data_IF_443887247987
#
_entry.id   IF_443887247987
#
_cell.length_a   1.000
_cell.length_b   1.000
_cell.length_c   1.000
_cell.angle_alpha   90.00
_cell.angle_beta   90.00
_cell.angle_gamma   90.00
#
_symmetry.space_group_name_H-M   'P 1'
#
loop_
_entity.id
_entity.type
_entity.pdbx_description
1 polymer ?
#
# COMPACT_ATOMS: atom_id res chain seq x y z
N UNK A 1 55.29 -29.82 46.67
CA UNK A 1 54.98 -29.69 44.84
C UNK A 1 53.27 -30.45 44.91
N UNK A 2 52.89 -29.17 45.02
CA UNK A 2 51.35 -29.48 44.49
C UNK A 2 51.47 -28.34 43.26
N UNK A 3 50.75 -28.82 41.33
CA UNK A 3 50.99 -28.28 40.77
C UNK A 3 49.13 -27.96 40.91
N UNK A 4 48.33 -26.42 40.82
CA UNK A 4 47.31 -26.12 40.78
C UNK A 4 46.82 -26.25 39.50
N UNK A 5 46.12 -26.57 38.79
CA UNK A 5 45.57 -27.29 37.27
C UNK A 5 44.07 -25.36 37.65
N UNK A 6 44.30 -24.77 36.81
CA UNK A 6 43.66 -23.58 36.12
C UNK A 6 42.47 -23.93 35.36
N UNK A 7 41.36 -24.29 35.82
CA UNK A 7 40.46 -24.54 34.71
C UNK A 7 39.46 -23.36 34.15
N UNK A 8 40.00 -22.82 32.95
CA UNK A 8 39.00 -21.77 32.23
C UNK A 8 37.47 -22.12 31.44
N UNK A 9 36.77 -22.00 32.11
CA UNK A 9 35.35 -22.04 31.89
C UNK A 9 35.46 -20.66 30.55
N UNK A 10 35.06 -21.56 29.51
CA UNK A 10 34.94 -20.56 28.64
C UNK A 10 33.02 -20.52 28.77
N UNK A 11 32.54 -19.17 29.18
CA UNK A 11 31.18 -19.18 28.67
C UNK A 11 30.49 -18.37 27.39
N UNK A 12 29.88 -19.49 26.46
CA UNK A 12 29.65 -19.31 25.51
C UNK A 12 28.44 -18.52 25.22
N UNK A 13 28.52 -17.11 24.86
CA UNK A 13 27.43 -16.31 24.59
C UNK A 13 26.76 -16.01 23.74
N UNK A 14 25.66 -17.08 23.81
CA UNK A 14 24.79 -17.34 22.49
C UNK A 14 23.40 -16.06 22.56
N UNK A 15 24.53 -14.92 21.63
CA UNK A 15 23.53 -13.79 21.46
C UNK A 15 22.77 -14.44 20.46
N UNK A 16 21.54 -14.34 20.94
CA UNK A 16 20.26 -14.86 19.71
C UNK A 16 19.64 -13.00 19.34
N UNK A 17 21.06 -12.83 18.05
CA UNK A 17 20.52 -11.59 17.07
C UNK A 17 19.12 -11.57 16.83
N UNK A 18 18.21 -11.15 17.75
CA UNK A 18 17.05 -10.71 16.91
C UNK A 18 17.31 -9.82 15.47
N UNK A 19 17.02 -10.57 14.72
CA UNK A 19 17.25 -9.68 13.36
C UNK A 19 16.60 -8.52 13.07
N UNK A 20 16.33 -7.45 13.28
CA UNK A 20 15.48 -6.33 12.96
C UNK A 20 16.35 -6.34 11.34
N UNK A 21 15.21 -6.82 10.52
CA UNK A 21 15.29 -6.64 9.27
C UNK A 21 15.44 -4.61 9.60
N UNK A 22 16.40 -4.19 9.17
CA UNK A 22 16.46 -2.95 8.80
C UNK A 22 16.02 -2.85 7.22
N UNK A 23 15.06 -2.11 6.87
CA UNK A 23 14.76 -1.89 5.80
C UNK A 23 15.87 -1.20 4.82
N UNK A 24 17.25 -1.47 4.51
CA UNK A 24 17.93 -0.98 3.39
C UNK A 24 17.90 0.26 2.88
N UNK A 25 17.57 1.53 3.58
CA UNK A 25 17.42 2.52 2.15
C UNK A 25 18.01 2.79 0.95
N UNK A 26 17.40 2.53 -0.13
CA UNK A 26 17.93 2.32 -1.59
C UNK A 26 17.93 3.77 -2.04
N UNK A 27 18.96 4.47 -1.94
CA UNK A 27 19.10 5.92 -2.45
C UNK A 27 18.71 5.98 -3.77
N UNK A 28 18.02 6.14 -4.02
CA UNK A 28 17.13 6.77 -5.93
C UNK A 28 17.46 7.99 -5.82
N UNK A 29 18.86 8.15 -6.06
CA UNK A 29 19.35 9.82 -6.56
C UNK A 29 18.77 10.38 -8.07
N UNK A 30 18.03 11.12 -7.85
CA UNK A 30 17.27 12.47 -8.93
C UNK A 30 16.85 13.68 -8.52
N UNK A 31 17.70 14.84 -9.18
CA UNK A 31 17.19 16.18 -8.29
C UNK A 31 15.91 16.51 -8.27
N UNK A 32 15.65 17.50 -7.20
CA UNK A 32 14.42 18.09 -6.92
C UNK A 32 12.73 18.09 -6.72
N UNK A 33 13.02 16.50 -7.26
CA UNK A 33 11.92 16.07 -6.70
C UNK A 33 11.68 14.76 -5.59
N UNK A 34 12.78 15.07 -5.33
CA UNK A 34 12.95 12.89 -4.90
C UNK A 34 12.18 12.57 -3.55
N UNK A 35 11.32 11.57 -3.65
CA UNK A 35 10.63 10.97 -2.41
C UNK A 35 11.60 10.24 -1.58
N UNK A 36 11.43 10.42 -0.02
CA UNK A 36 12.21 10.36 0.93
C UNK A 36 11.33 8.87 1.67
N UNK A 37 12.50 7.92 1.81
CA UNK A 37 11.77 7.00 2.69
C UNK A 37 11.25 7.56 4.19
N UNK A 38 9.83 6.92 4.56
CA UNK A 38 9.98 7.32 6.13
C UNK A 38 9.19 5.97 7.04
N UNK A 39 9.44 6.14 7.82
CA UNK A 39 8.36 5.05 8.85
C UNK A 39 6.70 5.23 8.85
N UNK A 40 6.35 4.39 8.39
CA UNK A 40 4.68 4.13 8.28
C UNK A 40 3.91 4.48 9.44
N UNK A 41 4.60 3.74 10.82
CA UNK A 41 4.28 3.64 11.80
C UNK A 41 4.51 5.16 12.33
N UNK A 42 5.41 5.59 12.33
CA UNK A 42 5.45 7.08 12.33
C UNK A 42 4.62 8.35 12.53
N UNK A 43 4.40 8.07 10.91
CA UNK A 43 3.23 8.82 10.28
C UNK A 43 1.78 8.93 10.52
N UNK A 44 1.36 7.97 10.59
CA UNK A 44 0.38 7.05 11.02
C UNK A 44 -0.34 7.08 12.27
N UNK A 45 0.89 7.05 13.79
CA UNK A 45 0.59 7.09 15.19
C UNK A 45 -0.71 8.37 15.72
N UNK A 46 -0.53 9.56 14.66
CA UNK A 46 -1.86 10.68 15.04
C UNK A 46 -3.03 10.59 14.29
N UNK A 47 -2.89 10.19 12.92
CA UNK A 47 -4.26 9.72 12.22
C UNK A 47 -4.38 8.84 11.58
N UNK A 48 -4.42 7.52 11.36
CA UNK A 48 -4.75 6.94 9.98
C UNK A 48 -6.11 6.64 9.78
N UNK A 49 -7.18 6.91 10.96
CA UNK A 49 -8.15 7.11 10.08
C UNK A 49 -8.95 8.42 8.71
N UNK A 50 -8.37 9.44 9.27
CA UNK A 50 -8.50 10.50 8.23
C UNK A 50 -7.55 10.48 7.06
N UNK A 51 -6.73 9.56 6.79
CA UNK A 51 -5.94 9.78 5.82
C UNK A 51 -6.91 8.83 4.52
N UNK A 52 -7.80 8.03 4.97
CA UNK A 52 -8.46 7.18 4.07
C UNK A 52 -9.82 7.79 3.89
N UNK A 53 -10.07 9.17 4.58
CA UNK A 53 -11.35 10.27 4.60
C UNK A 53 -10.34 11.43 3.48
N UNK A 54 -9.04 11.26 2.92
CA UNK A 54 -8.57 12.54 2.32
C UNK A 54 -8.59 11.63 0.92
N UNK A 55 -9.28 10.44 0.54
CA UNK A 55 -9.46 10.17 -0.90
C UNK A 55 -7.93 9.98 -1.91
N UNK A 56 -7.31 8.85 -1.45
CA UNK A 56 -6.30 8.04 -2.12
C UNK A 56 -6.58 7.83 -3.54
N UNK A 57 -5.41 7.96 -3.77
CA UNK A 57 -5.32 7.09 -5.16
C UNK A 57 -4.65 5.41 -4.93
N UNK A 58 -5.53 4.52 -5.70
CA UNK A 58 -4.92 3.30 -5.59
C UNK A 58 -4.36 2.73 -7.18
N UNK A 59 -3.45 2.45 -7.37
CA UNK A 59 -2.69 2.14 -9.11
C UNK A 59 -2.39 0.66 -8.50
N UNK A 60 -2.00 -0.48 -9.42
CA UNK A 60 -1.84 -1.55 -10.01
C UNK A 60 -1.69 -1.78 -11.25
N UNK A 61 -0.36 -2.66 -11.75
CA UNK A 61 0.02 -3.03 -12.59
C UNK A 61 1.47 -3.51 -12.78
N UNK A 62 1.79 -3.06 -14.39
CA UNK A 62 3.61 -3.58 -14.13
C UNK A 62 3.87 -2.44 -15.07
N UNK A 63 5.68 -2.57 -15.41
CA UNK A 63 5.94 -0.97 -16.47
C UNK A 63 5.58 -1.26 -17.84
N UNK A 64 4.74 -2.41 -18.07
CA UNK A 64 3.83 -1.98 -19.67
C UNK A 64 2.47 -1.81 -19.72
N UNK A 65 2.11 -1.76 -17.96
CA UNK A 65 0.41 -1.45 -18.27
C UNK A 65 -0.14 -1.34 -16.74
N UNK A 66 -0.82 -0.43 -16.79
CA UNK A 66 -1.24 -0.07 -15.08
C UNK A 66 -2.28 0.83 -15.25
N UNK A 67 -3.14 0.79 -13.94
CA UNK A 67 -4.50 1.73 -13.86
C UNK A 67 -4.55 2.08 -12.21
N UNK A 68 -5.11 3.12 -12.69
CA UNK A 68 -5.50 3.95 -11.26
C UNK A 68 -6.58 4.38 -10.67
N UNK A 69 -6.76 4.25 -9.53
CA UNK A 69 -8.35 5.37 -9.22
C UNK A 69 -8.32 5.91 -8.21
N UNK A 70 -9.74 6.58 -7.65
CA UNK A 70 -9.17 7.21 -5.90
C UNK A 70 -10.36 6.26 -5.14
N UNK A 71 -10.14 5.78 -4.48
CA UNK A 71 -10.22 5.21 -3.15
C UNK A 71 -10.72 6.01 -2.11
N UNK A 72 -11.66 5.85 -0.95
CA UNK A 72 -12.08 6.35 -0.05
C UNK A 72 -11.69 5.71 1.10
N UNK A 73 -12.32 4.29 1.16
CA UNK A 73 -12.42 3.63 1.91
C UNK A 73 -11.45 2.52 1.92
N UNK A 74 -10.92 2.44 3.35
CA UNK A 74 -9.83 1.24 3.71
C UNK A 74 -9.15 1.37 4.98
N UNK A 75 -7.91 1.13 5.42
CA UNK A 75 -7.23 1.21 6.78
C UNK A 75 -5.74 0.73 6.91
N UNK A 76 -5.30 1.13 7.75
CA UNK A 76 -3.51 0.77 7.91
C UNK A 76 -4.08 0.05 9.34
N UNK A 77 -2.92 -0.96 9.57
CA UNK A 77 -2.74 -1.62 10.69
C UNK A 77 -1.74 -2.51 10.70
N UNK A 78 -1.80 -3.75 11.62
CA UNK A 78 -1.24 -5.05 11.45
C UNK A 78 -2.18 -6.44 10.77
N UNK A 79 -1.26 -7.09 10.24
CA UNK A 79 -2.14 -8.37 9.91
C UNK A 79 -1.13 -9.42 9.48
N UNK A 80 -1.61 -10.10 9.95
CA UNK A 80 -0.44 -11.31 10.37
C UNK A 80 0.82 -11.53 11.51
N UNK A 81 0.38 -10.52 12.30
CA UNK A 81 1.47 -10.12 13.21
C UNK A 81 1.51 -9.02 13.88
N UNK A 82 2.57 -8.49 14.84
CA UNK A 82 2.89 -7.41 15.45
C UNK A 82 3.63 -6.12 14.85
N UNK A 83 4.72 -6.46 14.06
CA UNK A 83 5.43 -5.93 13.50
C UNK A 83 5.11 -5.87 11.65
N UNK A 84 4.29 -6.54 11.47
CA UNK A 84 3.97 -6.36 9.79
C UNK A 84 2.70 -5.68 9.09
N UNK A 85 3.13 -3.97 9.14
CA UNK A 85 2.24 -3.13 9.22
C UNK A 85 1.62 -3.42 7.17
N UNK A 86 0.11 -3.16 7.34
CA UNK A 86 -0.65 -3.58 6.08
C UNK A 86 -1.74 -2.76 6.14
N UNK A 87 -1.84 -2.51 4.79
CA UNK A 87 -3.39 -1.81 4.20
C UNK A 87 -4.03 -2.89 3.92
N UNK A 88 -5.80 -1.76 4.28
CA UNK A 88 -6.42 -2.71 3.92
C UNK A 88 -7.36 -1.72 2.68
N UNK A 89 -7.89 -1.91 1.36
CA UNK A 89 -8.70 -1.17 0.46
C UNK A 89 -9.93 -2.54 -0.41
N UNK A 90 -10.85 -1.75 -0.53
CA UNK A 90 -11.94 -2.22 -0.94
C UNK A 90 -12.12 -1.74 -2.52
N UNK A 91 -11.92 -2.67 -3.59
CA UNK A 91 -12.05 -2.60 -4.88
C UNK A 91 -13.58 -3.12 -5.55
N UNK A 92 -14.12 -2.51 -6.00
CA UNK A 92 -16.07 -3.25 -6.70
C UNK A 92 -15.16 -3.79 -8.25
N UNK A 93 -15.74 -4.96 -8.23
CA UNK A 93 -15.22 -5.67 -9.49
C UNK A 93 -15.67 -5.26 -10.80
N UNK A 94 -16.85 -3.98 -11.28
CA UNK A 94 -17.25 -3.37 -12.30
C UNK A 94 -15.95 -1.82 -12.01
N UNK A 95 -14.75 -1.88 -11.38
CA UNK A 95 -14.50 -0.47 -11.12
C UNK A 95 -12.96 -1.80 -12.36
N UNK A 96 -12.26 -0.35 -13.36
CA UNK A 96 -11.05 -0.99 -14.45
C UNK A 96 -9.74 -1.51 -13.30
N UNK A 97 -9.61 -0.54 -12.16
CA UNK A 97 -8.81 -1.34 -11.25
C UNK A 97 -8.84 -2.70 -10.51
N UNK A 98 -10.15 -3.12 -10.67
CA UNK A 98 -10.20 -4.63 -10.04
C UNK A 98 -9.47 -5.10 -11.05
N UNK A 99 -9.64 -5.26 -12.39
CA UNK A 99 -8.84 -6.38 -13.20
C UNK A 99 -7.25 -6.79 -12.66
N UNK A 100 -6.63 -5.25 -12.52
CA UNK A 100 -5.23 -5.39 -11.94
C UNK A 100 -5.12 -5.57 -11.27
N UNK A 101 -5.38 -5.56 -9.90
CA UNK A 101 -5.52 -6.08 -8.63
C UNK A 101 -5.79 -7.43 -8.49
N UNK A 102 -6.52 -8.17 -9.51
CA UNK A 102 -6.39 -9.74 -9.59
C UNK A 102 -5.62 -9.72 -10.52
N UNK A 103 -4.40 -9.42 -11.38
CA UNK A 103 -3.63 -10.23 -11.99
C UNK A 103 -2.41 -9.31 -11.41
N UNK A 104 -1.94 -8.47 -10.96
CA UNK A 104 -0.81 -7.85 -9.98
C UNK A 104 -0.66 -8.23 -8.92
N UNK A 105 0.93 -8.43 -7.92
CA UNK A 105 0.89 -8.88 -6.81
C UNK A 105 1.09 -7.79 -6.07
N UNK A 106 1.23 -6.66 -6.32
CA UNK A 106 1.27 -5.08 -5.98
C UNK A 106 0.83 -4.48 -6.54
N UNK A 107 0.46 -3.56 -5.46
CA UNK A 107 -0.24 -1.74 -5.52
C UNK A 107 0.17 -1.10 -5.14
N UNK A 108 0.07 0.70 -5.37
CA UNK A 108 0.47 1.60 -4.76
C UNK A 108 -0.60 2.29 -3.94
N UNK A 109 -0.07 2.94 -2.91
CA UNK A 109 -1.36 4.26 -2.39
C UNK A 109 -0.67 5.49 -2.62
N UNK A 110 -1.54 6.43 -3.21
CA UNK A 110 -0.75 7.54 -3.35
C UNK A 110 -1.76 8.90 -2.43
N UNK A 111 -1.38 9.87 -2.09
CA UNK A 111 -1.87 11.13 -1.69
C UNK A 111 -1.25 12.14 -2.16
N UNK A 112 -2.06 13.18 -3.14
CA UNK A 112 -2.03 14.40 -3.40
C UNK A 112 -2.49 15.82 -3.20
N UNK A 113 -1.80 16.36 -2.90
CA UNK A 113 -2.53 18.12 -2.65
C UNK A 113 -3.40 18.53 -3.73
N UNK A 114 -2.99 17.97 -5.02
CA UNK A 114 -4.44 18.74 -5.71
C UNK A 114 -5.63 17.76 -5.91
N UNK A 115 -6.86 18.59 -4.84
CA UNK A 115 -8.27 17.55 -5.20
C UNK A 115 -8.76 17.56 -6.57
N UNK A 116 -8.01 17.76 -7.54
CA UNK A 116 -8.57 17.57 -9.35
C UNK A 116 -8.10 16.21 -9.56
N UNK A 117 -7.18 15.85 -9.19
CA UNK A 117 -6.35 14.72 -9.12
C UNK A 117 -7.46 13.39 -9.11
N UNK A 118 -7.77 13.46 -7.46
CA UNK A 118 -8.72 12.41 -6.94
C UNK A 118 -10.16 12.66 -7.81
N UNK A 119 -10.84 13.57 -7.98
CA UNK A 119 -11.68 13.90 -8.64
C UNK A 119 -11.77 13.31 -10.01
N UNK A 120 -10.92 13.44 -10.62
CA UNK A 120 -10.92 13.16 -12.32
C UNK A 120 -10.37 11.32 -12.04
N UNK A 121 -9.57 11.19 -11.20
CA UNK A 121 -9.28 9.51 -11.08
C UNK A 121 -10.48 8.69 -10.52
N UNK A 122 -11.55 9.51 -10.11
CA UNK A 122 -12.60 8.71 -9.06
C UNK A 122 -13.88 8.87 -10.43
N UNK A 123 -14.15 9.74 -11.10
CA UNK A 123 -15.05 9.85 -11.98
C UNK A 123 -14.77 9.31 -13.73
N UNK A 124 -13.53 9.22 -14.08
CA UNK A 124 -13.85 8.68 -15.57
C UNK A 124 -12.74 7.41 -15.06
N UNK A 125 -12.86 6.60 -16.56
CA UNK A 125 -12.73 5.20 -16.35
C UNK A 125 -11.31 5.13 -17.33
N UNK A 126 -10.29 4.36 -16.92
CA UNK A 126 -9.38 3.51 -17.65
C UNK A 126 -9.45 3.23 -18.93
N UNK A 127 -10.56 2.14 -18.88
CA UNK A 127 -10.99 1.96 -20.48
C UNK A 127 -11.57 2.77 -21.20
N UNK A 128 -11.82 4.49 -20.46
CA UNK A 128 -11.74 5.08 -21.64
C UNK A 128 -10.74 6.03 -22.22
N UNK A 129 -9.22 6.01 -21.62
CA UNK A 129 -8.30 6.64 -22.11
C UNK A 129 -7.37 7.21 -21.31
N UNK A 130 -6.24 6.74 -21.16
CA UNK A 130 -4.74 7.74 -20.18
C UNK A 130 -5.41 8.06 -19.28
N UNK A 131 -5.74 8.07 -17.98
CA UNK A 131 -6.34 9.06 -16.88
C UNK A 131 -4.78 9.59 -16.43
N UNK A 132 -3.49 9.16 -16.38
CA UNK A 132 -2.71 9.64 -15.81
C UNK A 132 -1.90 11.24 -16.89
N UNK A 133 -1.87 10.76 -18.54
CA UNK A 133 -1.94 11.48 -19.62
C UNK A 133 -2.69 12.94 -19.57
N UNK A 134 -4.22 12.39 -19.01
CA UNK A 134 -4.74 13.48 -19.07
C UNK A 134 -4.66 14.35 -18.18
N UNK A 135 -4.33 13.88 -17.09
CA UNK A 135 -3.73 15.02 -15.96
C UNK A 135 -2.26 15.76 -15.94
N UNK A 136 -1.69 15.34 -16.99
CA UNK A 136 -0.10 15.47 -17.22
C UNK A 136 0.50 15.31 -15.92
N UNK A 137 0.28 13.92 -15.54
CA UNK A 137 1.22 12.54 -14.49
C UNK A 137 2.36 11.88 -15.24
N UNK A 138 2.98 11.81 -14.69
CA UNK A 138 4.23 11.21 -14.51
C UNK A 138 3.85 9.92 -14.07
N UNK A 139 4.17 8.52 -14.75
CA UNK A 139 4.53 7.27 -14.07
C UNK A 139 5.62 6.76 -13.96
N UNK A 140 6.04 6.32 -13.11
CA UNK A 140 7.30 5.73 -12.59
C UNK A 140 7.01 4.93 -11.19
N UNK A 141 8.31 3.99 -11.44
CA UNK A 141 8.24 2.58 -11.09
C UNK A 141 8.61 2.16 -9.64
N UNK A 142 8.54 1.62 -8.64
CA UNK A 142 9.34 0.90 -7.15
C UNK A 142 10.17 0.27 -8.37
N UNK A 143 11.15 -0.01 -7.27
CA UNK A 143 12.52 -1.48 -6.95
C UNK A 143 11.74 -2.54 -8.09
N UNK A 144 10.42 -2.68 -7.44
CA UNK A 144 9.89 -4.12 -7.96
C UNK A 144 8.63 -3.97 -8.79
N UNK A 145 9.19 -3.27 -9.49
CA UNK A 145 8.09 -1.98 -11.13
C UNK A 145 7.04 -2.38 -10.84
N UNK A 146 6.62 -1.51 -9.43
CA UNK A 146 4.96 -1.55 -9.03
C UNK A 146 5.13 0.18 -9.52
N UNK A 147 3.91 0.45 -10.56
CA UNK A 147 3.74 1.62 -11.38
C UNK A 147 3.33 2.87 -9.88
N UNK A 148 3.74 4.22 -9.56
CA UNK A 148 3.30 4.99 -9.00
C UNK A 148 3.14 6.43 -9.91
N UNK A 149 2.64 7.52 -9.62
CA UNK A 149 3.01 9.13 -10.11
C UNK A 149 4.25 10.10 -9.61
N UNK A 150 4.68 10.15 -9.83
CA UNK A 150 6.03 11.11 -9.71
C UNK A 150 5.68 12.61 -9.05
N UNK A 151 4.12 13.11 -8.86
CA UNK A 151 3.80 14.29 -8.68
C UNK A 151 3.14 13.41 -6.88
N UNK A 152 2.52 12.37 -6.64
CA UNK A 152 2.45 12.31 -5.53
C UNK A 152 3.26 12.67 -4.36
N UNK A 153 2.51 13.02 -3.50
CA UNK A 153 3.23 13.58 -1.86
C UNK A 153 3.57 12.91 -1.13
N UNK A 154 2.47 11.36 -1.20
CA UNK A 154 3.28 9.99 -0.23
C UNK A 154 2.33 9.36 -1.17
N UNK A 155 3.88 8.19 -1.33
CA UNK A 155 3.49 6.70 -2.10
C UNK A 155 3.39 5.95 -0.77
N UNK A 156 3.07 4.71 -0.80
CA UNK A 156 3.13 3.40 -0.04
C UNK A 156 2.91 2.26 -1.38
N UNK A 157 3.68 1.56 -0.92
CA UNK A 157 3.69 0.28 -1.87
C UNK A 157 3.71 -0.85 -0.87
N UNK A 158 2.68 -1.86 -1.35
CA UNK A 158 1.76 -3.19 -0.75
C UNK A 158 1.92 -4.34 -1.81
N UNK A 159 2.30 -5.12 -0.99
CA UNK A 159 2.52 -6.65 -1.40
C UNK A 159 0.86 -7.15 -1.28
N UNK A 160 0.20 -7.71 -2.21
CA UNK A 160 -0.98 -8.14 -1.75
C UNK A 160 -0.97 -9.41 -0.78
N UNK A 161 -1.15 -9.64 0.49
CA UNK A 161 -1.32 -11.07 0.69
C UNK A 161 -2.20 -12.06 0.85
N UNK A 162 -3.67 -10.91 0.72
CA UNK A 162 -5.06 -11.76 0.53
C UNK A 162 -5.74 -10.64 -0.38
N UNK A 163 -6.82 -11.32 -1.09
CA UNK A 163 -8.11 -11.18 -1.13
C UNK A 163 -9.19 -11.92 -0.99
N UNK A 164 -10.28 -10.96 -0.63
CA UNK A 164 -11.39 -12.03 0.04
C UNK A 164 -12.66 -10.94 -1.09
N UNK A 165 -13.44 -11.80 -1.55
CA UNK A 165 -14.25 -11.52 -2.93
C UNK A 165 -15.51 -11.39 -1.69
N UNK A 166 -16.09 -10.26 -1.56
CA UNK A 166 -17.40 -10.47 -0.93
C UNK A 166 -18.58 -10.60 -1.48
N UNK A 167 -19.75 -11.54 -0.63
CA UNK A 167 -21.31 -11.43 -0.87
C UNK A 167 -21.90 -11.42 0.02
N UNK A 168 -23.13 -11.05 -0.56
CA UNK A 168 -23.99 -10.69 0.16
C UNK A 168 -24.71 -11.98 1.56
N UNK A 169 -23.69 -12.68 1.57
CA UNK A 169 -24.08 -13.73 2.55
C UNK A 169 -22.68 -13.11 3.69
N UNK A 170 -21.58 -12.69 3.43
CA UNK A 170 -21.12 -12.22 4.24
C UNK A 170 -21.62 -11.18 5.40
N UNK A 171 -22.41 -10.00 4.62
CA UNK A 171 -23.26 -9.19 5.36
C UNK A 171 -24.01 -9.89 6.79
N UNK A 172 -23.61 -9.36 8.31
CA UNK A 172 -24.22 -9.83 8.95
C UNK A 172 -25.17 -8.85 9.50
N UNK A 173 -25.79 -7.55 8.90
CA UNK A 173 -26.64 -7.20 9.50
C UNK A 173 -27.40 -6.54 7.97
N UNK A 174 -28.16 -5.16 8.12
CA UNK A 174 -28.90 -4.65 6.76
C UNK A 174 -28.25 -3.27 6.27
N UNK A 175 -27.39 -3.06 6.89
CA UNK A 175 -27.08 -1.85 6.59
C UNK A 175 -26.05 -1.89 5.25
N UNK A 176 -25.03 -3.09 5.12
CA UNK A 176 -24.26 -3.29 3.82
C UNK A 176 -24.81 -3.66 2.84
N UNK A 177 -26.11 -4.11 2.81
CA UNK A 177 -27.52 -4.88 2.18
C UNK A 177 -28.07 -3.48 1.65
N UNK A 178 -28.23 -2.51 2.06
CA UNK A 178 -29.06 -1.87 1.87
C UNK A 178 -28.16 -0.32 1.10
N UNK A 179 -26.47 -0.60 1.47
CA UNK A 179 -25.82 0.42 0.95
C UNK A 179 -24.98 0.14 -0.85
N UNK A 180 -25.48 -1.18 -0.31
CA UNK A 180 -24.97 -2.58 -2.09
C UNK A 180 -26.00 -1.93 -2.96
N UNK A 181 -27.65 -1.98 -2.48
CA UNK A 181 -28.70 -2.07 -3.11
C UNK A 181 -28.37 -0.75 -4.07
N UNK A 182 -28.54 -1.43 -5.79
CA UNK A 182 -28.23 -0.68 -7.16
C UNK A 182 -26.93 -0.03 -7.00
N UNK A 183 -26.30 -0.62 -5.95
CA UNK A 183 -24.66 -0.39 -6.62
C UNK A 183 -24.11 -0.94 -7.91
N UNK A 184 -24.10 -0.62 -8.92
CA UNK A 184 -24.16 -1.43 -10.23
C UNK A 184 -22.36 -1.98 -9.95
N UNK A 185 -21.13 -1.10 -9.66
CA UNK A 185 -20.31 -1.49 -9.90
C UNK A 185 -19.84 -3.30 -8.81
N UNK A 186 -20.83 -3.50 -8.00
CA UNK A 186 -21.26 -4.88 -7.65
C UNK A 186 -20.39 -4.56 -5.67
N UNK A 187 -20.36 -5.73 -5.05
CA UNK A 187 -19.90 -6.21 -3.82
C UNK A 187 -18.04 -5.70 -4.11
N UNK A 188 -18.10 -5.27 -3.14
CA UNK A 188 -16.45 -4.99 -3.18
C UNK A 188 -15.17 -5.80 -2.80
N UNK A 189 -14.41 -6.31 -3.39
CA UNK A 189 -13.64 -7.30 -2.89
C UNK A 189 -12.48 -6.39 -2.15
N UNK A 190 -11.95 -7.23 -0.90
CA UNK A 190 -10.84 -6.74 0.11
C UNK A 190 -9.73 -7.17 -0.28
N UNK A 191 -8.89 -6.53 -0.40
CA UNK A 191 -7.55 -6.52 -0.31
C UNK A 191 -7.02 -6.49 0.72
N UNK A 192 -5.77 -6.91 1.39
CA UNK A 192 -5.08 -6.78 2.53
C UNK A 192 -3.31 -6.99 1.86
N UNK A 193 -2.89 -5.68 1.94
CA UNK A 193 -1.84 -5.77 1.51
C UNK A 193 -0.47 -5.69 2.44
N UNK A 194 0.32 -6.08 2.54
CA UNK A 194 1.85 -5.72 3.41
C UNK A 194 2.65 -4.94 2.63
N UNK A 195 2.82 -3.59 3.67
CA UNK A 195 3.75 -2.46 3.34
C UNK A 195 4.98 -3.07 3.44
N UNK A 196 5.57 -2.82 2.16
CA UNK A 196 6.94 -3.29 2.11
C UNK A 196 7.65 -1.73 1.54
N UNK A 197 7.20 -0.64 1.20
CA UNK A 197 7.75 0.39 0.68
C UNK A 197 7.19 1.80 0.88
N UNK A 198 7.85 2.62 1.72
CA UNK A 198 6.88 4.06 1.69
C UNK A 198 7.75 5.65 1.36
N UNK A 199 7.21 6.29 1.02
CA UNK A 199 8.12 7.63 0.49
C UNK A 199 6.76 8.68 0.74
N UNK A 200 7.81 9.58 1.00
CA UNK A 200 6.97 11.09 0.99
C UNK A 200 8.36 11.63 0.54
N UNK A 201 7.39 13.06 -0.30
CA UNK A 201 7.88 14.14 -0.89
C UNK A 201 8.66 14.97 0.50
N UNK A 202 9.72 15.91 -0.59
CA UNK A 202 10.18 16.85 1.33
C UNK A 202 9.16 18.25 0.93
#
# INVERSE_FOLDING_TARGET
MKKQLIFAALALLLATGCNQQKIEQTNMNKESNELTAFDVQEAFEKNGFTWFTENLILCSGDTTRNNAMTIGWGGIGNYLGHNRPAVTVYVAPGRYTWEFMEKYPRFTIMQFDDPSIWQYMGKYSGRDGDKAAALGLHVAYTEHGTPYYEEAKIVIECETMTAWHQTEQDFRNDTPKQWYDGFEPGIHTIYIGEIIGAWKRQ
#
